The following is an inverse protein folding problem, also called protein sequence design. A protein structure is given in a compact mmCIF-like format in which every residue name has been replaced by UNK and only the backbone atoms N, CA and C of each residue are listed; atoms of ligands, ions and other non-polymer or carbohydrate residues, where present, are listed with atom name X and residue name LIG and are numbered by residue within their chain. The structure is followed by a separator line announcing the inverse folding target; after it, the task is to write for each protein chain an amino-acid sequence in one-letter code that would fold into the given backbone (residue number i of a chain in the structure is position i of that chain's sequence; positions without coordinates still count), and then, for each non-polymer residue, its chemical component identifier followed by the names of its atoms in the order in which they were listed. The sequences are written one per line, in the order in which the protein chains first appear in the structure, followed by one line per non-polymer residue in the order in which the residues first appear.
data_IF_804743957615
#
_entry.id   IF_804743957615
#
_cell.length_a   1.000
_cell.length_b   1.000
_cell.length_c   1.000
_cell.angle_alpha   90.00
_cell.angle_beta   90.00
_cell.angle_gamma   90.00
#
_symmetry.space_group_name_H-M   'P 1'
#
loop_
_entity.id
_entity.type
_entity.pdbx_description
1 polymer ?
#
# COMPACT_ATOMS: atom_id res chain seq x y z
N UNK A 1 59.78 48.71 17.23
CA UNK A 1 59.65 47.74 18.15
C UNK A 1 58.16 47.52 17.74
N UNK A 2 58.10 46.12 16.63
CA UNK A 2 57.17 45.54 16.25
C UNK A 2 56.07 44.63 16.96
N UNK A 3 54.81 45.08 17.59
CA UNK A 3 53.65 44.27 18.73
C UNK A 3 53.72 42.99 18.37
N UNK A 4 53.88 41.31 18.05
CA UNK A 4 53.39 40.68 17.48
C UNK A 4 52.44 40.21 18.21
N UNK A 5 51.01 40.47 17.42
CA UNK A 5 49.71 40.03 17.87
C UNK A 5 49.81 38.65 17.92
N UNK A 6 48.92 38.27 18.81
CA UNK A 6 48.26 36.39 19.40
C UNK A 6 47.45 36.42 17.93
N UNK A 7 47.78 34.86 17.58
CA UNK A 7 46.98 34.07 16.65
C UNK A 7 45.63 33.43 17.31
N UNK A 8 44.44 34.36 17.07
CA UNK A 8 43.48 34.30 17.84
C UNK A 8 42.47 32.96 16.71
N UNK A 9 42.17 32.21 17.55
CA UNK A 9 41.54 30.96 16.91
C UNK A 9 39.66 31.11 17.07
N UNK A 10 39.39 31.63 15.66
CA UNK A 10 37.61 31.28 16.16
C UNK A 10 37.08 30.17 14.93
N UNK A 11 35.89 29.76 16.29
CA UNK A 11 35.49 28.66 15.28
C UNK A 11 34.02 29.54 14.36
N UNK A 12 33.59 28.87 13.29
CA UNK A 12 32.97 28.97 11.96
C UNK A 12 32.00 28.15 12.31
N UNK A 13 30.40 28.13 12.16
CA UNK A 13 29.45 27.64 12.46
C UNK A 13 28.56 28.06 11.29
N UNK A 14 28.30 26.94 10.33
CA UNK A 14 27.64 26.94 9.23
C UNK A 14 25.97 26.56 9.52
N UNK A 15 25.30 27.21 9.27
CA UNK A 15 23.85 26.98 9.76
C UNK A 15 23.34 26.51 8.13
N UNK A 16 23.03 25.18 8.15
CA UNK A 16 22.70 25.11 6.49
C UNK A 16 20.92 25.42 6.33
N UNK A 17 20.57 25.68 5.19
CA UNK A 17 19.40 25.70 4.92
C UNK A 17 18.58 24.46 5.15
N UNK A 18 17.66 24.44 6.41
CA UNK A 18 16.62 23.64 6.11
C UNK A 18 15.47 23.68 5.29
N UNK A 19 14.84 22.21 4.91
CA UNK A 19 13.97 21.83 3.90
C UNK A 19 13.09 21.19 4.23
N UNK A 20 11.76 21.43 4.29
CA UNK A 20 10.61 20.97 4.39
C UNK A 20 9.92 20.48 3.26
N UNK A 21 9.82 19.60 2.89
CA UNK A 21 8.48 19.20 1.80
C UNK A 21 7.31 18.44 1.71
N UNK A 22 5.85 18.57 1.38
CA UNK A 22 5.34 17.83 1.80
C UNK A 22 4.02 17.57 0.42
N UNK A 23 3.24 16.74 0.63
CA UNK A 23 2.51 16.84 -0.59
C UNK A 23 1.04 16.82 0.03
N UNK A 24 0.24 17.64 -0.53
CA UNK A 24 -0.95 17.93 -0.13
C UNK A 24 -2.32 17.51 -0.83
N UNK A 25 -2.97 16.23 -0.36
CA UNK A 25 -4.09 16.33 -0.89
C UNK A 25 -5.37 17.28 -0.85
N UNK A 26 -5.68 17.71 -2.19
CA UNK A 26 -6.48 18.88 -2.49
C UNK A 26 -7.77 18.63 -2.66
N UNK A 27 -8.25 17.54 -3.36
CA UNK A 27 -9.13 16.85 -3.59
C UNK A 27 -9.37 15.01 -3.54
N UNK A 28 -10.37 14.31 -3.23
CA UNK A 28 -10.76 13.02 -3.67
C UNK A 28 -10.21 12.62 -2.64
N UNK A 29 -9.36 11.26 -2.92
CA UNK A 29 -8.67 9.92 -1.51
C UNK A 29 -7.78 9.58 -2.27
N UNK A 30 -6.24 9.36 -1.76
CA UNK A 30 -5.29 8.37 -2.03
C UNK A 30 -5.94 7.02 -1.59
N UNK A 31 -6.94 6.61 -0.94
CA UNK A 31 -7.53 5.45 -0.33
C UNK A 31 -8.99 5.65 -0.81
N UNK A 32 -8.91 3.94 -1.70
CA UNK A 32 -9.91 3.84 -2.06
C UNK A 32 -10.47 2.22 -1.01
N UNK A 33 -11.59 2.24 -1.62
CA UNK A 33 -12.66 0.71 -1.65
C UNK A 33 -13.21 0.57 -2.69
N UNK A 34 -12.24 -0.91 -3.06
CA UNK A 34 -12.85 -2.02 -4.35
C UNK A 34 -14.36 -2.99 -3.51
N UNK A 35 -15.18 -2.33 -4.37
CA UNK A 35 -16.33 -3.74 -3.79
C UNK A 35 -16.24 -4.59 -5.01
N UNK A 36 -15.66 -5.82 -4.72
CA UNK A 36 -15.64 -6.98 -5.61
C UNK A 36 -17.11 -7.29 -6.28
N UNK A 37 -18.46 -7.32 -5.35
CA UNK A 37 -18.97 -7.82 -6.11
C UNK A 37 -19.93 -6.58 -6.63
N UNK A 38 -19.82 -5.54 -6.74
CA UNK A 38 -19.89 -4.45 -7.60
C UNK A 38 -19.18 -4.40 -8.48
N UNK A 39 -18.09 -4.38 -8.35
CA UNK A 39 -16.96 -4.09 -9.02
C UNK A 39 -16.63 -2.53 -9.02
N UNK A 40 -17.11 -2.13 -8.21
CA UNK A 40 -16.99 -0.33 -8.46
C UNK A 40 -16.06 0.01 -6.76
N UNK A 41 -15.37 1.17 -7.43
CA UNK A 41 -14.40 1.96 -6.51
C UNK A 41 -15.57 3.31 -5.78
N UNK A 42 -14.72 3.09 -4.30
CA UNK A 42 -15.48 4.16 -3.64
C UNK A 42 -14.04 4.61 -3.08
N UNK A 43 -13.87 6.39 -3.12
CA UNK A 43 -14.27 6.97 -4.53
C UNK A 43 -13.95 6.79 -5.74
N UNK A 44 -14.74 7.08 -6.89
CA UNK A 44 -14.43 6.27 -8.52
C UNK A 44 -13.36 7.76 -8.78
N UNK A 45 -11.98 7.21 -9.25
CA UNK A 45 -11.71 8.52 -10.25
C UNK A 45 -11.42 9.06 -11.22
N UNK A 46 -12.28 8.14 -11.66
CA UNK A 46 -13.13 8.76 -13.12
C UNK A 46 -14.08 9.96 -12.80
N UNK A 47 -14.83 9.78 -11.66
CA UNK A 47 -15.98 10.59 -11.00
C UNK A 47 -15.10 12.09 -10.53
N UNK A 48 -14.48 11.55 -9.78
CA UNK A 48 -13.79 12.28 -8.23
C UNK A 48 -12.19 11.74 -8.28
N UNK A 49 -11.93 12.88 -9.31
CA UNK A 49 -10.05 12.83 -9.28
C UNK A 49 -9.20 12.76 -7.86
N UNK A 50 -8.78 12.86 -7.71
CA UNK A 50 -7.41 12.88 -6.53
C UNK A 50 -6.80 14.12 -7.00
N UNK A 51 -6.85 15.33 -6.59
CA UNK A 51 -5.67 16.24 -6.72
C UNK A 51 -4.51 16.51 -5.54
N UNK A 52 -3.60 16.29 -6.05
CA UNK A 52 -2.22 16.53 -4.85
C UNK A 52 -1.48 17.54 -5.21
N UNK A 53 -0.69 18.33 -4.44
CA UNK A 53 0.03 19.48 -5.02
C UNK A 53 1.44 19.12 -3.64
N UNK A 54 2.46 19.66 -4.22
CA UNK A 54 3.88 19.51 -3.44
C UNK A 54 3.86 20.75 -2.85
N UNK A 55 4.12 20.88 -1.69
CA UNK A 55 4.67 21.98 -1.22
C UNK A 55 5.76 22.10 -0.37
N UNK A 56 6.54 23.49 -0.84
CA UNK A 56 7.94 23.20 0.22
C UNK A 56 8.00 24.46 1.07
N UNK A 57 8.83 24.44 2.43
CA UNK A 57 8.73 25.22 2.78
C UNK A 57 10.54 25.06 3.11
N UNK A 58 10.95 26.64 3.47
CA UNK A 58 12.50 26.80 3.36
C UNK A 58 13.09 27.49 4.98
N UNK A 59 13.41 27.10 5.33
CA UNK A 59 14.08 28.06 6.35
C UNK A 59 15.77 28.28 7.12
N UNK A 60 16.24 29.58 7.09
CA UNK A 60 17.24 29.95 7.36
C UNK A 60 17.17 31.02 8.26
N UNK A 61 17.92 31.23 9.07
CA UNK A 61 18.75 32.10 10.42
C UNK A 61 17.87 33.62 10.01
N UNK A 62 18.63 34.05 8.84
CA UNK A 62 18.77 35.27 7.43
C UNK A 62 17.72 35.80 6.67
N UNK A 63 17.43 34.73 6.23
CA UNK A 63 16.52 35.28 4.43
C UNK A 63 16.09 34.30 4.30
N UNK A 64 15.31 33.69 4.62
CA UNK A 64 14.75 32.59 4.09
C UNK A 64 13.94 31.57 5.03
N UNK A 65 12.23 31.99 5.16
CA UNK A 65 11.46 31.54 6.08
C UNK A 65 10.34 31.59 5.74
N UNK A 66 10.06 30.29 5.17
CA UNK A 66 8.26 29.82 4.72
C UNK A 66 8.40 29.22 3.45
N UNK A 67 7.05 29.53 3.02
CA UNK A 67 7.11 28.22 1.61
C UNK A 67 7.49 28.76 0.68
N UNK A 68 8.15 28.10 -0.30
CA UNK A 68 8.59 28.75 -1.64
C UNK A 68 7.84 28.37 -2.67
N UNK A 69 8.20 29.74 -3.84
CA UNK A 69 7.64 29.65 -4.85
C UNK A 69 8.23 28.63 -5.87
N UNK A 70 7.50 27.37 -6.36
CA UNK A 70 8.16 26.49 -6.93
C UNK A 70 8.31 26.55 -8.50
N UNK A 71 9.24 26.48 -9.41
CA UNK A 71 9.66 27.06 -10.27
C UNK A 71 9.89 26.02 -11.64
N UNK A 72 9.23 24.84 -10.75
CA UNK A 72 8.87 23.45 -11.61
C UNK A 72 8.26 22.37 -10.95
N UNK A 73 7.87 21.73 -10.97
CA UNK A 73 7.77 20.50 -10.94
C UNK A 73 7.70 18.95 -11.25
N UNK A 74 7.82 17.87 -11.00
CA UNK A 74 8.26 16.17 -11.89
C UNK A 74 7.48 15.21 -11.49
N UNK A 75 6.52 14.74 -11.91
CA UNK A 75 5.76 13.88 -11.22
C UNK A 75 6.05 12.30 -11.84
N UNK A 76 6.09 11.14 -11.25
CA UNK A 76 6.46 10.22 -11.53
C UNK A 76 5.47 8.55 -10.99
N UNK A 77 4.80 7.79 -11.62
CA UNK A 77 4.75 6.41 -11.00
C UNK A 77 5.34 5.84 -10.39
N UNK A 78 5.54 5.74 -9.34
CA UNK A 78 6.71 4.69 -8.47
C UNK A 78 7.97 5.75 -8.49
N UNK A 79 9.31 5.62 -7.26
CA UNK A 79 10.21 6.08 -7.48
C UNK A 79 11.22 6.72 -8.84
N UNK A 80 11.21 7.76 -9.46
CA UNK A 80 12.19 7.68 -10.45
C UNK A 80 13.11 6.86 -10.85
N UNK A 81 12.56 6.06 -12.23
CA UNK A 81 13.23 5.22 -12.94
C UNK A 81 14.62 5.92 -13.85
N UNK A 82 15.37 4.86 -14.20
CA UNK A 82 16.42 5.76 -15.26
C UNK A 82 15.97 5.86 -16.41
N UNK A 83 16.42 7.10 -16.84
CA UNK A 83 16.20 8.21 -17.86
C UNK A 83 14.69 8.70 -17.81
N UNK A 84 13.88 8.46 -16.82
CA UNK A 84 12.89 8.82 -16.24
C UNK A 84 11.61 8.44 -17.17
N UNK A 85 11.76 7.13 -17.19
CA UNK A 85 11.02 5.94 -17.94
C UNK A 85 9.68 5.92 -17.76
N UNK A 86 9.17 6.23 -15.78
CA UNK A 86 7.99 6.47 -15.42
C UNK A 86 7.73 7.77 -15.13
N UNK A 87 8.11 8.99 -15.32
CA UNK A 87 7.28 9.90 -16.04
C UNK A 87 6.11 10.22 -15.97
N UNK A 88 5.07 10.94 -15.41
CA UNK A 88 4.04 11.19 -15.48
C UNK A 88 3.54 12.61 -16.57
N UNK A 89 3.14 12.11 -17.59
CA UNK A 89 2.87 13.62 -17.96
C UNK A 89 1.43 13.74 -18.51
N UNK A 90 0.87 14.76 -19.34
CA UNK A 90 -0.30 14.91 -19.89
C UNK A 90 -1.23 13.82 -20.38
N UNK A 91 -2.52 13.67 -20.10
CA UNK A 91 -3.38 12.00 -20.82
C UNK A 91 -4.67 12.07 -20.51
N UNK A 92 -4.62 10.83 -20.63
CA UNK A 92 -6.03 10.62 -20.16
C UNK A 92 -6.12 10.28 -18.77
N UNK A 93 -5.81 10.14 -18.39
CA UNK A 93 -5.27 9.39 -16.73
C UNK A 93 -4.45 10.64 -15.51
N UNK A 94 -3.88 11.54 -16.20
CA UNK A 94 -2.90 12.45 -15.69
C UNK A 94 -3.27 13.57 -15.93
N UNK A 95 -3.17 14.76 -15.10
CA UNK A 95 -3.05 16.23 -15.62
C UNK A 95 -2.48 17.01 -14.99
N UNK A 96 -1.19 17.62 -15.14
CA UNK A 96 -0.41 19.05 -14.57
C UNK A 96 -1.18 20.21 -14.42
N UNK A 97 -1.59 20.63 -13.48
CA UNK A 97 -2.20 22.05 -13.76
C UNK A 97 -1.26 23.40 -13.90
N UNK A 98 -1.55 24.39 -14.63
CA UNK A 98 -0.64 25.54 -15.00
C UNK A 98 -0.56 26.68 -14.04
N UNK A 99 -2.07 26.23 -13.32
CA UNK A 99 -2.51 27.44 -11.97
C UNK A 99 -3.92 27.36 -12.37
N UNK A 100 -4.40 27.18 -13.75
CA UNK A 100 -5.76 28.21 -14.21
C UNK A 100 -6.87 26.91 -13.39
N UNK A 101 -8.16 27.65 -13.74
CA UNK A 101 -9.29 26.88 -13.20
C UNK A 101 -9.68 26.58 -11.65
N UNK A 102 -9.01 27.46 -11.38
CA UNK A 102 -9.12 27.73 -9.79
C UNK A 102 -8.16 25.86 -9.28
N UNK A 103 -7.65 25.28 -9.55
CA UNK A 103 -6.30 24.46 -9.50
C UNK A 103 -5.15 24.88 -9.05
N UNK A 104 -3.95 24.72 -8.31
CA UNK A 104 -2.68 25.22 -7.52
C UNK A 104 -2.21 24.96 -9.25
N UNK A 105 -1.18 25.83 -9.60
CA UNK A 105 -0.01 25.41 -10.19
C UNK A 105 0.83 23.96 -9.64
N UNK A 106 0.86 23.22 -11.01
CA UNK A 106 1.87 22.12 -10.56
C UNK A 106 1.18 20.67 -9.73
N UNK A 107 -0.26 21.31 -9.72
CA UNK A 107 -0.99 20.17 -8.85
C UNK A 107 -1.49 19.37 -9.68
N UNK A 108 -1.10 17.35 -9.80
CA UNK A 108 -1.39 16.61 -10.41
C UNK A 108 -2.67 16.48 -9.85
N UNK A 109 -3.67 15.94 -11.04
CA UNK A 109 -4.85 15.65 -11.22
C UNK A 109 -4.99 13.68 -11.85
N UNK A 110 -5.66 13.24 -10.77
CA UNK A 110 -5.08 11.50 -11.09
C UNK A 110 -6.32 11.10 -11.27
N UNK A 111 -7.02 10.63 -12.55
CA UNK A 111 -8.12 9.78 -12.86
C UNK A 111 -8.25 8.57 -12.82
N UNK A 112 -6.90 7.40 -12.83
CA UNK A 112 -6.91 6.50 -12.78
C UNK A 112 -6.82 5.95 -11.22
N UNK A 113 -8.32 4.71 -10.93
CA UNK A 113 -8.33 4.25 -10.26
C UNK A 113 -6.71 3.08 -9.75
N UNK A 114 -6.96 2.86 -8.62
CA UNK A 114 -5.72 1.91 -7.99
C UNK A 114 -6.40 1.06 -7.90
N UNK A 115 -6.35 -0.50 -7.90
CA UNK A 115 -6.39 -1.72 -8.10
C UNK A 115 -5.96 -2.72 -6.28
N UNK A 116 -6.63 -2.76 -5.92
CA UNK A 116 -6.12 -3.15 -4.41
C UNK A 116 -4.66 -4.17 -4.26
N UNK A 117 -4.66 -5.05 -5.28
CA UNK A 117 -3.71 -5.81 -5.65
C UNK A 117 -2.28 -5.05 -5.87
N UNK A 118 -2.58 -3.89 -6.46
CA UNK A 118 -0.93 -3.35 -7.04
C UNK A 118 -1.19 -1.71 -6.46
N UNK A 119 -1.16 -1.14 -5.33
CA UNK A 119 -0.77 -0.18 -4.58
C UNK A 119 0.36 0.75 -5.58
N UNK A 120 -0.35 2.15 -5.76
CA UNK A 120 0.75 3.02 -6.60
C UNK A 120 1.24 3.70 -5.65
N UNK A 121 2.49 4.12 -5.61
CA UNK A 121 3.38 5.39 -5.14
C UNK A 121 3.41 6.54 -6.25
N UNK A 122 3.08 8.11 -5.97
CA UNK A 122 3.11 9.13 -6.71
C UNK A 122 4.10 9.72 -6.23
N UNK A 123 5.48 10.15 -6.94
CA UNK A 123 6.64 10.77 -5.98
C UNK A 123 6.26 12.13 -7.28
N UNK A 124 7.00 13.00 -6.58
CA UNK A 124 7.11 14.18 -6.85
C UNK A 124 8.16 15.04 -6.68
N UNK A 125 8.85 15.53 -7.32
CA UNK A 125 9.94 16.09 -8.07
C UNK A 125 9.98 17.82 -7.52
N UNK A 126 9.75 18.36 -6.81
CA UNK A 126 9.44 20.05 -6.86
C UNK A 126 11.01 20.61 -6.60
N UNK A 127 10.76 21.99 -7.44
CA UNK A 127 11.79 22.46 -8.12
C UNK A 127 11.56 23.97 -7.51
N UNK A 128 12.82 24.41 -6.57
CA UNK A 128 12.42 26.27 -6.42
C UNK A 128 14.24 26.72 -6.26
N UNK A 129 14.23 27.99 -6.31
CA UNK A 129 15.42 28.70 -6.71
C UNK A 129 15.93 29.42 -4.76
N UNK A 130 17.35 28.80 -4.35
CA UNK A 130 17.66 28.88 -3.45
C UNK A 130 17.87 30.97 -3.33
N UNK A 131 17.16 31.22 -2.76
CA UNK A 131 17.60 32.97 -2.65
C UNK A 131 18.82 33.80 -2.73
N UNK A 132 19.14 32.69 -1.34
CA UNK A 132 20.81 33.00 -1.21
C UNK A 132 21.55 32.71 -1.92
N UNK A 133 21.49 31.92 -2.39
CA UNK A 133 22.34 31.00 -3.48
C UNK A 133 22.34 31.28 -5.24
N UNK A 134 20.95 31.69 -5.09
CA UNK A 134 20.53 31.44 -6.44
C UNK A 134 20.61 30.55 -7.61
N UNK A 135 20.75 29.18 -6.69
CA UNK A 135 20.90 27.82 -7.76
C UNK A 135 19.81 26.82 -7.01
N UNK A 136 19.29 26.43 -8.11
CA UNK A 136 18.16 25.31 -8.50
C UNK A 136 18.38 24.40 -7.02
N UNK A 137 17.13 23.78 -5.93
CA UNK A 137 16.87 23.16 -5.56
C UNK A 137 16.01 21.56 -5.42
N UNK A 138 16.03 20.98 -5.39
CA UNK A 138 15.39 19.50 -5.90
C UNK A 138 14.76 18.99 -4.45
N UNK A 139 13.49 18.74 -4.18
CA UNK A 139 12.89 18.42 -2.80
C UNK A 139 11.95 17.42 -3.56
N UNK A 140 12.54 15.94 -3.04
CA UNK A 140 11.38 14.82 -3.10
C UNK A 140 10.57 14.48 -1.98
N UNK A 141 9.35 14.34 -2.73
CA UNK A 141 8.42 13.70 -1.95
C UNK A 141 7.57 12.49 -2.53
N UNK A 142 6.81 11.90 -1.75
CA UNK A 142 5.91 10.68 -2.35
C UNK A 142 4.50 10.67 -1.19
N UNK A 143 3.54 10.36 -2.34
CA UNK A 143 2.42 9.57 -1.48
C UNK A 143 1.90 8.74 -1.93
N UNK A 144 1.58 7.51 -0.78
CA UNK A 144 1.14 6.40 -1.84
C UNK A 144 -0.52 5.75 -1.75
N UNK A 145 -1.01 5.63 -2.97
CA UNK A 145 -2.04 5.14 -3.09
C UNK A 145 -2.77 4.14 -3.33
N UNK A 146 -3.43 3.24 -2.40
CA UNK A 146 -3.90 1.88 -2.49
C UNK A 146 -5.62 2.13 -2.44
N UNK A 147 -6.26 0.87 -2.56
CA UNK A 147 -7.72 0.28 -2.31
C UNK A 147 -7.37 -0.50 -1.62
N UNK A 148 -8.72 -0.53 -0.43
CA UNK A 148 -9.01 -1.66 0.14
C UNK A 148 -10.23 -2.69 -0.47
N UNK A 149 -9.64 -3.97 -0.51
CA UNK A 149 -10.62 -5.27 -1.23
C UNK A 149 -11.69 -5.08 0.02
N UNK A 150 -12.94 -4.61 -0.28
CA UNK A 150 -14.17 -4.85 0.16
C UNK A 150 -14.69 -6.21 -0.55
N UNK A 151 -14.82 -7.66 0.68
CA UNK A 151 -15.35 -8.71 0.39
C UNK A 151 -16.56 -9.18 0.96
N UNK A 152 -17.74 -9.09 0.37
CA UNK A 152 -18.75 -9.56 1.52
C UNK A 152 -18.65 -10.93 1.84
N UNK A 153 -17.98 -11.59 1.39
CA UNK A 153 -18.21 -13.05 1.57
C UNK A 153 -17.23 -13.72 2.75
N UNK A 154 -17.76 -13.66 3.98
CA UNK A 154 -16.54 -14.05 5.08
C UNK A 154 -16.63 -15.60 5.19
N UNK A 155 -15.56 -15.92 4.34
CA UNK A 155 -15.35 -17.84 4.22
C UNK A 155 -14.92 -18.11 5.49
N UNK A 156 -15.59 -19.29 6.26
CA UNK A 156 -15.12 -20.09 7.06
C UNK A 156 -15.13 -21.34 6.60
N UNK A 157 -14.25 -22.08 6.54
CA UNK A 157 -13.98 -23.59 6.72
C UNK A 157 -13.89 -24.70 8.00
N UNK A 158 -15.47 -25.58 7.58
CA UNK A 158 -15.77 -26.09 8.94
C UNK A 158 -15.56 -27.71 8.52
N UNK A 159 -16.11 -28.33 9.09
CA UNK A 159 -16.34 -29.80 8.75
C UNK A 159 -17.44 -29.88 8.93
N UNK A 160 -18.05 -30.95 7.63
CA UNK A 160 -19.57 -31.24 7.75
C UNK A 160 -19.98 -31.75 8.74
N UNK A 161 -20.68 -31.90 9.15
CA UNK A 161 -20.93 -32.45 10.74
C UNK A 161 -21.08 -31.77 11.85
N UNK A 162 -21.01 -32.99 13.36
CA UNK A 162 -21.11 -32.52 14.60
C UNK A 162 -19.35 -32.67 14.42
N UNK A 163 -19.33 -31.03 15.64
CA UNK A 163 -17.55 -31.21 15.95
C UNK A 163 -17.46 -31.93 16.99
N UNK A 164 -18.44 -32.57 17.62
CA UNK A 164 -17.83 -33.97 18.91
C UNK A 164 -18.49 -34.73 18.27
N UNK A 165 -17.46 -36.36 18.76
CA UNK A 165 -17.46 -37.38 18.47
C UNK A 165 -17.54 -37.92 19.55
N UNK A 166 -18.80 -38.71 19.74
CA UNK A 166 -19.37 -39.60 20.82
C UNK A 166 -19.58 -41.36 19.98
N UNK A 167 -18.32 -42.42 20.68
CA UNK A 167 -18.39 -43.41 20.30
C UNK A 167 -18.55 -44.13 21.44
N UNK A 168 -19.63 -45.09 20.92
CA UNK A 168 -19.76 -46.42 21.56
C UNK A 168 -19.56 -47.42 21.94
N UNK A 169 -18.41 -47.90 23.01
CA UNK A 169 -16.96 -48.59 23.13
C UNK A 169 -17.82 -50.57 22.75
N UNK A 170 -19.06 -50.58 22.96
CA UNK A 170 -19.61 -51.64 22.70
C UNK A 170 -20.09 -52.11 21.67
N UNK A 171 -20.05 -50.81 20.43
CA UNK A 171 -20.45 -50.90 19.05
C UNK A 171 -19.16 -51.28 18.41
N UNK A 172 -18.93 -52.11 18.15
CA UNK A 172 -17.99 -52.77 17.10
C UNK A 172 -18.08 -52.84 15.94
N UNK A 173 -17.27 -51.43 15.57
CA UNK A 173 -17.14 -51.39 14.38
C UNK A 173 -16.33 -51.95 13.29
N UNK A 174 -17.00 -52.37 12.26
CA UNK A 174 -16.58 -53.86 11.39
C UNK A 174 -15.90 -54.95 11.68
N UNK A 175 -15.25 -55.74 10.97
CA UNK A 175 -14.74 -57.12 11.46
C UNK A 175 -12.90 -56.88 11.66
N UNK A 176 -12.61 -55.08 11.68
CA UNK A 176 -10.97 -55.11 11.44
C UNK A 176 -10.98 -54.50 12.88
N UNK A 177 -11.86 -54.21 13.70
CA UNK A 177 -11.77 -53.97 15.24
C UNK A 177 -11.29 -52.74 15.53
N UNK A 178 -11.39 -51.27 14.27
CA UNK A 178 -11.01 -50.09 14.03
C UNK A 178 -12.56 -49.18 14.10
N UNK A 179 -12.75 -48.24 15.23
CA UNK A 179 -13.73 -47.41 14.58
C UNK A 179 -13.74 -46.70 13.47
N UNK A 180 -13.99 -46.55 12.04
CA UNK A 180 -14.34 -46.00 10.95
C UNK A 180 -14.80 -44.58 11.20
N UNK A 181 -14.54 -43.15 10.67
CA UNK A 181 -15.16 -42.28 10.59
C UNK A 181 -14.87 -41.37 9.44
N UNK A 182 -15.44 -40.97 8.58
CA UNK A 182 -15.64 -40.11 7.63
C UNK A 182 -15.68 -38.50 7.96
N UNK A 183 -14.52 -37.84 7.26
CA UNK A 183 -14.71 -36.29 7.81
C UNK A 183 -14.53 -35.78 6.52
N UNK A 184 -15.52 -34.63 6.17
CA UNK A 184 -15.27 -34.01 5.23
C UNK A 184 -15.36 -32.68 5.84
N UNK A 185 -14.56 -32.48 4.63
CA UNK A 185 -14.32 -30.49 4.94
C UNK A 185 -15.73 -29.75 4.17
N UNK A 186 -16.23 -28.77 4.33
CA UNK A 186 -16.76 -27.88 4.03
C UNK A 186 -16.87 -26.18 4.12
N UNK A 187 -16.77 -25.56 2.93
CA UNK A 187 -16.27 -24.04 2.77
C UNK A 187 -17.61 -23.72 3.29
N UNK A 188 -17.72 -21.98 4.07
CA UNK A 188 -18.88 -21.53 4.09
C UNK A 188 -18.98 -20.25 3.79
N UNK A 189 -19.91 -19.33 3.70
CA UNK A 189 -20.19 -18.16 3.78
C UNK A 189 -21.12 -17.40 4.25
N UNK A 190 -20.59 -17.20 5.38
CA UNK A 190 -21.31 -16.86 6.77
C UNK A 190 -21.88 -17.87 7.58
N UNK A 191 -23.79 -18.17 6.58
CA UNK A 191 -24.21 -19.60 7.20
C UNK A 191 -24.42 -20.34 5.88
N UNK A 192 -23.88 -20.14 5.09
CA UNK A 192 -24.43 -20.75 3.77
C UNK A 192 -23.06 -21.72 3.34
N UNK A 193 -23.42 -22.94 2.52
CA UNK A 193 -22.25 -24.01 2.02
C UNK A 193 -22.17 -23.39 0.87
N UNK A 194 -20.56 -23.52 0.25
CA UNK A 194 -20.26 -22.90 -0.71
C UNK A 194 -19.83 -24.48 -1.75
N UNK A 195 -20.25 -24.27 -3.41
CA UNK A 195 -20.39 -25.27 -3.84
C UNK A 195 -18.51 -25.80 -3.90
N UNK A 196 -18.22 -27.35 -3.87
CA UNK A 196 -16.83 -27.76 -3.80
C UNK A 196 -16.23 -27.77 -5.37
N UNK A 197 -17.41 -27.50 -6.30
CA UNK A 197 -16.96 -27.54 -7.45
C UNK A 197 -15.73 -26.26 -8.03
N UNK A 198 -15.67 -25.02 -6.36
CA UNK A 198 -14.67 -23.97 -6.75
C UNK A 198 -13.41 -24.01 -5.71
N UNK A 199 -14.23 -25.28 -4.56
CA UNK A 199 -12.90 -25.22 -3.93
C UNK A 199 -11.93 -26.58 -3.90
N UNK A 200 -10.85 -26.53 -3.23
CA UNK A 200 -10.13 -27.65 -3.14
C UNK A 200 -9.16 -27.54 -1.92
N UNK A 201 -9.92 -28.80 -0.64
CA UNK A 201 -8.91 -29.21 0.65
C UNK A 201 -8.14 -30.24 0.29
N UNK A 202 -6.85 -29.51 1.82
CA UNK A 202 -6.13 -30.27 1.92
C UNK A 202 -5.78 -30.29 3.42
N UNK A 203 -5.32 -31.73 3.64
CA UNK A 203 -5.29 -32.41 5.05
C UNK A 203 -3.71 -32.49 5.70
N UNK A 204 -3.48 -31.76 6.35
CA UNK A 204 -2.35 -31.60 7.23
C UNK A 204 -2.34 -32.02 8.72
N UNK A 205 -1.07 -32.81 9.08
CA UNK A 205 -1.06 -33.42 10.25
C UNK A 205 -0.17 -32.51 11.23
N UNK A 206 -0.28 -32.09 12.46
CA UNK A 206 0.39 -31.57 12.98
C UNK A 206 1.23 -32.31 14.33
N UNK A 207 2.46 -32.68 13.82
CA UNK A 207 3.52 -32.92 14.46
C UNK A 207 4.52 -32.27 15.07
N UNK A 208 5.32 -31.92 16.43
CA UNK A 208 6.00 -31.68 16.87
C UNK A 208 6.23 -29.76 16.85
N UNK A 209 5.02 -29.33 16.35
CA UNK A 209 4.81 -28.28 16.11
C UNK A 209 4.81 -28.00 14.50
N UNK A 210 5.08 -28.50 13.49
CA UNK A 210 4.93 -28.32 12.35
C UNK A 210 3.87 -29.16 11.72
N UNK A 211 2.91 -28.77 10.22
CA UNK A 211 2.50 -29.15 9.93
C UNK A 211 3.00 -30.24 8.69
N UNK A 212 2.44 -31.49 8.85
CA UNK A 212 3.13 -32.30 7.27
C UNK A 212 1.59 -32.48 6.69
N UNK A 213 1.62 -32.83 5.10
CA UNK A 213 0.54 -33.37 4.44
C UNK A 213 0.26 -34.75 5.06
N UNK A 214 -0.90 -35.14 4.94
CA UNK A 214 -1.57 -36.50 4.89
C UNK A 214 -0.59 -37.36 3.85
N UNK A 215 -0.48 -38.68 4.10
CA UNK A 215 0.67 -39.45 3.34
C UNK A 215 -0.48 -40.80 3.06
N UNK A 216 -0.68 -41.64 2.00
CA UNK A 216 -1.04 -43.02 2.09
C UNK A 216 -0.71 -43.76 3.26
N UNK A 217 0.77 -43.45 3.46
CA UNK A 217 1.33 -44.27 4.73
C UNK A 217 0.69 -43.82 6.45
N UNK A 218 0.10 -42.94 6.06
CA UNK A 218 -0.11 -42.58 7.37
C UNK A 218 -1.12 -43.90 8.27
N UNK A 219 -0.96 -44.19 9.32
CA UNK A 219 -1.80 -45.36 9.91
C UNK A 219 -3.04 -45.05 10.37
N UNK A 220 -3.74 -45.32 9.83
CA UNK A 220 -5.36 -45.22 10.17
C UNK A 220 -5.77 -44.22 9.41
N UNK A 221 -5.65 -43.14 8.99
CA UNK A 221 -6.12 -42.34 7.89
C UNK A 221 -6.26 -42.46 6.37
N UNK A 222 -7.21 -42.27 5.90
CA UNK A 222 -7.44 -42.49 4.30
C UNK A 222 -8.34 -41.43 3.93
N UNK A 223 -7.64 -40.56 2.71
CA UNK A 223 -8.03 -39.63 1.93
C UNK A 223 -8.60 -40.37 0.98
N UNK A 224 -9.36 -39.83 0.22
CA UNK A 224 -10.59 -40.11 -1.27
C UNK A 224 -10.40 -39.14 -2.28
#
# INVERSE_FOLDING_TARGET
MGIKSNKQQGRIYVSPLSIQGEIIVLSGSPVQTYDKQLREYSPDRTLTPLVIVPKVSAFDEKTVFGEMELTGVEWFDGAPRDKSANRIVEGEYYSISDGSGGVPKYALTIRKNTPPEKPVEYFGIAIFTDPRTNREVRCERSVKSYAHLYDNKAYSLRLKGDSVMVTDPLRLADRSGYWDREIEPQLYTGTEPVDDEHAAYFWDILENGAYRPVTPDDPGIVCH
#
